data_IF_890020204830
#
_entry.id   IF_890020204830
#
_cell.length_a   1.000
_cell.length_b   1.000
_cell.length_c   1.000
_cell.angle_alpha   90.00
_cell.angle_beta   90.00
_cell.angle_gamma   90.00
#
_symmetry.space_group_name_H-M   'P 1'
#
loop_
_entity.id
_entity.type
_entity.pdbx_description
1 polymer ?
#
# COMPACT_ATOMS: atom_id res chain seq x y z
N UNK A 1 -17.56 14.85 -8.47
CA UNK A 1 -15.97 15.18 -9.09
C UNK A 1 -15.74 13.46 -9.45
N UNK A 2 -14.60 13.47 -10.49
CA UNK A 2 -13.86 12.51 -11.50
C UNK A 2 -13.92 11.12 -10.68
N UNK A 3 -13.60 11.40 -8.86
CA UNK A 3 -13.45 10.40 -7.73
C UNK A 3 -14.21 9.96 -6.83
N UNK A 4 -15.44 10.78 -6.90
CA UNK A 4 -16.43 10.90 -5.92
C UNK A 4 -17.12 8.99 -5.86
N UNK A 5 -17.19 8.82 -6.89
CA UNK A 5 -17.52 7.36 -6.99
C UNK A 5 -16.45 6.06 -6.78
N UNK A 6 -14.96 6.53 -6.40
CA UNK A 6 -14.42 5.35 -5.59
C UNK A 6 -14.78 4.57 -4.59
N UNK A 7 -15.59 5.43 -3.81
CA UNK A 7 -15.46 5.14 -2.58
C UNK A 7 -17.53 5.34 -2.19
N UNK A 8 -17.67 4.98 -2.96
CA UNK A 8 -19.12 4.29 -3.01
C UNK A 8 -19.25 3.15 -1.87
N UNK A 9 -20.17 3.40 -0.70
CA UNK A 9 -20.67 2.46 0.40
C UNK A 9 -21.60 1.77 -0.55
N UNK A 10 -21.28 0.92 -1.64
CA UNK A 10 -21.80 -0.09 -2.25
C UNK A 10 -22.23 -1.39 -1.91
N UNK A 11 -22.95 -2.17 -1.34
CA UNK A 11 -23.60 -3.51 -1.06
C UNK A 11 -23.58 -3.95 -1.68
N UNK A 12 -22.74 -5.16 -2.39
CA UNK A 12 -22.88 -6.02 -3.38
C UNK A 12 -22.52 -6.00 -5.04
N UNK A 13 -22.27 -6.79 -5.56
CA UNK A 13 -21.97 -7.19 -7.19
C UNK A 13 -22.49 -5.98 -7.99
N UNK A 14 -21.97 -5.52 -9.30
CA UNK A 14 -22.20 -4.18 -10.29
C UNK A 14 -22.52 -5.03 -11.11
N UNK A 15 -22.04 -5.68 -11.81
CA UNK A 15 -21.18 -6.68 -13.05
C UNK A 15 -21.03 -7.92 -13.14
N UNK A 16 -20.93 -8.64 -13.81
CA UNK A 16 -20.05 -10.25 -14.29
C UNK A 16 -18.76 -10.11 -14.92
N UNK A 17 -18.12 -9.37 -14.93
CA UNK A 17 -16.90 -8.90 -15.55
C UNK A 17 -15.91 -10.50 -15.09
N UNK A 18 -15.59 -11.08 -15.91
CA UNK A 18 -14.58 -12.35 -15.10
C UNK A 18 -13.24 -11.45 -15.38
N UNK A 19 -12.49 -12.01 -14.22
CA UNK A 19 -10.97 -12.00 -13.42
C UNK A 19 -10.33 -12.82 -14.55
N UNK A 20 -8.79 -11.78 -15.08
CA UNK A 20 -7.78 -12.31 -16.33
C UNK A 20 -7.28 -13.63 -14.64
N UNK A 21 -6.89 -14.78 -15.91
CA UNK A 21 -5.81 -15.37 -15.20
C UNK A 21 -4.86 -15.51 -15.93
N UNK A 22 -4.00 -15.54 -15.33
CA UNK A 22 -2.41 -15.67 -16.31
C UNK A 22 -2.11 -17.34 -16.16
N UNK A 23 -0.54 -17.40 -16.58
CA UNK A 23 0.77 -18.29 -16.91
C UNK A 23 1.41 -19.01 -15.92
N UNK A 24 1.25 -17.59 -14.68
CA UNK A 24 2.27 -17.58 -13.36
C UNK A 24 1.34 -18.15 -12.29
N UNK A 25 1.92 -19.36 -11.29
CA UNK A 25 0.81 -20.05 -10.18
C UNK A 25 0.50 -18.68 -9.59
N UNK A 26 1.33 -17.61 -9.17
CA UNK A 26 0.78 -16.27 -8.00
C UNK A 26 0.11 -15.23 -9.16
N UNK A 27 -1.14 -15.39 -8.73
CA UNK A 27 -2.20 -14.18 -9.30
C UNK A 27 -2.36 -12.98 -8.71
N UNK A 28 -1.71 -11.49 -9.32
CA UNK A 28 -1.65 -10.67 -8.15
C UNK A 28 -2.81 -9.23 -8.99
N UNK A 29 -4.02 -9.20 -8.00
CA UNK A 29 -5.02 -8.22 -8.61
C UNK A 29 -5.10 -6.69 -8.35
N UNK A 30 -4.24 -5.84 -8.89
CA UNK A 30 -3.96 -4.53 -8.82
C UNK A 30 -3.55 -3.40 -9.53
N UNK A 31 -3.55 -2.15 -8.78
CA UNK A 31 -3.00 -1.51 -9.50
C UNK A 31 -1.91 -0.34 -8.69
N UNK A 32 -1.02 0.34 -9.53
CA UNK A 32 -0.19 1.21 -9.17
C UNK A 32 -0.53 2.42 -7.90
N UNK A 33 -1.56 2.34 -6.78
CA UNK A 33 -1.86 3.35 -5.84
C UNK A 33 -0.42 2.72 -4.82
N UNK A 34 -0.89 3.74 -3.72
CA UNK A 34 -0.18 3.29 -2.40
C UNK A 34 0.16 2.00 -1.83
N UNK A 35 -1.17 1.41 -2.01
CA UNK A 35 -1.67 -0.27 -1.63
C UNK A 35 -1.45 -1.16 -2.40
N UNK A 36 -1.37 -1.00 -3.55
CA UNK A 36 -0.72 -1.98 -4.87
C UNK A 36 0.53 -2.07 -4.45
N UNK A 37 1.16 -0.74 -4.93
CA UNK A 37 2.69 -0.75 -4.88
C UNK A 37 3.41 -2.01 -3.93
N UNK A 38 2.53 -2.01 -2.89
CA UNK A 38 3.17 -2.89 -1.84
C UNK A 38 3.62 -3.86 -2.40
N UNK A 39 2.23 -4.43 -2.72
CA UNK A 39 2.56 -5.73 -3.14
C UNK A 39 3.14 -5.96 -4.38
N UNK A 40 3.03 -5.83 -5.62
CA UNK A 40 4.54 -5.53 -6.83
C UNK A 40 5.56 -5.10 -5.78
N UNK A 41 5.72 -4.52 -5.12
CA UNK A 41 7.33 -4.33 -5.06
C UNK A 41 7.63 -5.33 -3.75
N UNK A 42 7.09 -6.14 -3.16
CA UNK A 42 7.64 -7.02 -2.33
C UNK A 42 7.68 -8.44 -3.33
N UNK A 43 6.67 -8.70 -4.16
CA UNK A 43 7.00 -9.34 -5.00
C UNK A 43 8.43 -9.57 -6.23
N UNK A 44 8.70 -7.70 -6.32
CA UNK A 44 9.65 -7.74 -7.11
C UNK A 44 10.83 -7.71 -6.16
N UNK A 45 11.10 -7.61 -4.86
CA UNK A 45 12.27 -8.28 -4.01
C UNK A 45 12.06 -8.93 -3.63
N UNK A 46 11.59 -10.14 -3.45
CA UNK A 46 11.59 -12.02 -3.13
C UNK A 46 11.75 -12.24 -4.73
N UNK A 47 11.58 -11.91 -5.33
CA UNK A 47 11.57 -12.74 -7.16
C UNK A 47 10.28 -13.84 -6.91
N UNK A 48 9.55 -13.89 -6.18
CA UNK A 48 8.83 -15.11 -6.67
C UNK A 48 7.70 -14.79 -7.96
N UNK A 49 7.59 -15.29 -8.26
CA UNK A 49 7.35 -15.38 -10.18
C UNK A 49 5.44 -14.72 -9.89
N UNK A 50 5.53 -14.31 -10.63
CA UNK A 50 4.17 -13.77 -10.54
C UNK A 50 3.16 -13.21 -11.39
N UNK A 51 1.68 -13.44 -11.75
CA UNK A 51 1.15 -12.10 -12.88
C UNK A 51 0.53 -11.37 -12.75
N UNK A 52 1.21 -9.82 -12.91
CA UNK A 52 -0.44 -9.08 -12.57
C UNK A 52 -1.16 -8.44 -13.50
N UNK A 53 -2.41 -8.80 -12.87
CA UNK A 53 -3.44 -8.24 -13.29
C UNK A 53 -3.97 -6.63 -13.24
N UNK A 54 -3.87 -5.85 -14.18
CA UNK A 54 -4.47 -4.17 -13.78
C UNK A 54 -6.31 -4.31 -13.54
N UNK A 55 -6.60 -4.04 -12.25
CA UNK A 55 -7.89 -3.81 -11.97
C UNK A 55 -8.03 -2.09 -11.88
N UNK A 56 -8.55 -1.55 -12.77
CA UNK A 56 -9.63 -0.16 -12.93
C UNK A 56 -10.51 0.42 -11.94
N UNK A 57 -9.98 0.75 -11.27
CA UNK A 57 -10.68 1.30 -10.07
C UNK A 57 -11.54 2.52 -10.68
N UNK A 58 -11.23 3.01 -11.34
CA UNK A 58 -12.22 4.25 -12.04
C UNK A 58 -12.98 3.76 -12.78
N UNK A 59 -13.30 2.59 -13.40
CA UNK A 59 -14.17 1.95 -14.22
C UNK A 59 -14.92 1.04 -13.19
N UNK A 60 -15.14 0.65 -12.04
CA UNK A 60 -15.69 0.26 -10.82
C UNK A 60 -15.05 -1.07 -11.32
N UNK A 61 -13.97 -1.80 -11.71
CA UNK A 61 -13.80 -3.26 -11.75
C UNK A 61 -13.63 -3.95 -10.66
N UNK A 62 -13.40 -3.46 -9.39
CA UNK A 62 -13.66 -4.08 -8.07
C UNK A 62 -14.75 -4.59 -7.39
N UNK A 63 -15.54 -3.82 -8.74
CA UNK A 63 -17.05 -4.35 -8.02
C UNK A 63 -17.67 -5.68 -8.78
N UNK A 64 -16.95 -6.46 -9.36
CA UNK A 64 -17.63 -7.35 -10.09
C UNK A 64 -17.84 -8.71 -9.24
N UNK A 65 -18.63 -9.62 -9.58
CA UNK A 65 -18.44 -10.78 -8.81
C UNK A 65 -17.35 -11.39 -8.37
N UNK A 66 -16.74 -11.70 -9.33
CA UNK A 66 -15.43 -12.89 -8.83
C UNK A 66 -14.41 -12.14 -8.16
N UNK A 67 -13.81 -10.61 -8.52
CA UNK A 67 -13.67 -9.86 -7.87
C UNK A 67 -14.02 -9.62 -5.85
N UNK A 68 -15.14 -9.64 -6.25
CA UNK A 68 -15.79 -9.55 -4.52
C UNK A 68 -15.85 -10.51 -3.91
N UNK A 69 -15.64 -11.66 -4.62
CA UNK A 69 -15.16 -13.05 -3.81
C UNK A 69 -13.87 -13.68 -3.61
N UNK A 70 -13.09 -12.30 -4.50
CA UNK A 70 -11.20 -12.18 -3.68
C UNK A 70 -11.64 -11.49 -2.25
N UNK A 71 -12.06 -9.94 -2.98
CA UNK A 71 -12.06 -8.97 -1.64
C UNK A 71 -13.73 -8.43 -1.24
N UNK A 72 -14.27 -8.77 -0.54
CA UNK A 72 -15.93 -8.59 -0.79
C UNK A 72 -15.70 -6.91 0.33
N UNK A 73 -14.75 -6.23 0.29
CA UNK A 73 -14.54 -4.60 0.72
C UNK A 73 -14.23 -4.06 -0.65
N UNK A 74 -14.30 -4.79 -1.91
CA UNK A 74 -14.09 -3.74 -3.24
C UNK A 74 -12.57 -3.38 -3.33
N UNK A 75 -11.70 -3.63 -2.88
CA UNK A 75 -10.67 -2.76 -2.73
C UNK A 75 -9.82 -3.57 -3.17
N UNK A 76 -8.27 -3.36 -4.01
CA UNK A 76 -7.17 -3.41 -4.42
C UNK A 76 -6.09 -3.47 -3.09
N UNK A 77 -4.92 -4.38 -3.21
CA UNK A 77 -4.74 -5.25 -3.90
C UNK A 77 -5.53 -6.71 -3.22
N UNK A 78 -5.73 -8.00 -4.21
CA UNK A 78 -5.96 -9.16 -3.69
C UNK A 78 -4.87 -10.01 -4.74
N UNK A 79 -4.53 -11.16 -4.00
CA UNK A 79 -3.57 -12.46 -4.58
C UNK A 79 -4.84 -13.69 -4.36
N UNK A 80 -4.21 -14.59 -5.27
CA UNK A 80 -4.45 -15.45 -5.63
C UNK A 80 -3.20 -16.62 -5.81
N UNK A 81 -3.31 -17.62 -4.71
CA UNK A 81 -1.71 -18.50 -4.86
C UNK A 81 -2.19 -19.75 -4.95
N UNK A 82 -2.09 -20.51 -5.95
CA UNK A 82 -2.86 -21.76 -6.72
C UNK A 82 -1.96 -22.63 -5.26
N UNK A 83 -0.43 -22.59 -4.65
CA UNK A 83 0.56 -23.28 -3.83
C UNK A 83 0.56 -22.18 -2.83
N UNK A 84 -0.79 -22.60 -2.05
CA UNK A 84 -0.73 -21.82 -0.79
C UNK A 84 -0.29 -22.58 0.17
N UNK A 85 -0.17 -22.32 1.16
CA UNK A 85 0.18 -23.57 2.93
C UNK A 85 -0.48 -24.46 2.76
N UNK A 86 0.59 -25.85 2.95
CA UNK A 86 0.02 -27.32 2.42
C UNK A 86 0.01 -27.49 1.50
N UNK A 87 -0.29 -26.51 0.20
CA UNK A 87 -0.46 -26.98 -1.23
C UNK A 87 -1.58 -26.54 -1.37
N UNK A 88 -2.66 -26.03 -0.75
CA UNK A 88 -4.15 -25.36 -0.83
C UNK A 88 -3.74 -24.17 -1.54
N UNK A 89 -5.09 -23.88 -2.31
CA UNK A 89 -5.26 -22.35 -3.28
C UNK A 89 -5.35 -21.34 -1.92
N UNK A 90 -4.83 -20.60 -2.11
CA UNK A 90 -5.23 -18.96 -0.86
C UNK A 90 -5.69 -18.25 -1.64
N UNK A 91 -6.74 -17.03 -1.35
CA UNK A 91 -6.96 -16.42 -2.10
C UNK A 91 -6.81 -15.16 -0.72
N UNK A 92 -5.84 -13.77 -0.70
CA UNK A 92 -5.86 -13.09 0.47
C UNK A 92 -5.74 -11.50 -0.16
N UNK A 93 -7.18 -10.90 0.49
CA UNK A 93 -7.03 -9.44 0.49
C UNK A 93 -6.16 -9.08 1.61
N UNK A 94 -5.97 -7.40 1.46
CA UNK A 94 -5.64 -6.44 2.74
C UNK A 94 -3.78 -6.56 2.18
N UNK A 95 -3.37 -5.47 2.24
CA UNK A 95 -2.08 -5.48 1.72
C UNK A 95 -1.32 -5.36 2.88
N UNK A 96 -1.49 -5.36 3.95
CA UNK A 96 -0.64 -5.83 5.32
C UNK A 96 -0.32 -7.10 5.22
N UNK A 97 -1.87 -8.06 5.23
CA UNK A 97 -1.72 -9.60 5.29
C UNK A 97 -1.01 -10.05 4.72
N UNK A 98 -1.33 -9.91 3.14
CA UNK A 98 -0.43 -10.06 1.56
C UNK A 98 0.96 -9.84 1.87
N UNK A 99 1.88 -9.13 2.26
CA UNK A 99 2.80 -8.87 2.74
C UNK A 99 3.78 -10.12 3.79
N UNK A 100 2.79 -9.89 4.64
CA UNK A 100 3.19 -10.75 5.92
C UNK A 100 3.60 -12.54 5.23
N UNK A 101 2.27 -12.72 4.09
CA UNK A 101 1.95 -13.96 3.45
C UNK A 101 3.13 -14.04 2.71
N UNK A 102 3.76 -13.39 1.64
CA UNK A 102 4.72 -13.21 1.15
C UNK A 102 6.34 -13.23 1.83
N UNK A 103 6.22 -12.55 2.60
CA UNK A 103 7.51 -12.83 3.37
C UNK A 103 7.93 -14.51 4.07
N UNK A 104 6.60 -14.43 4.27
CA UNK A 104 6.68 -16.16 5.37
C UNK A 104 6.84 -17.07 4.11
N UNK A 105 6.35 -16.47 2.73
CA UNK A 105 6.92 -17.82 1.37
C UNK A 105 8.05 -17.69 1.04
N UNK A 106 8.71 -16.49 0.97
CA UNK A 106 10.12 -16.27 0.55
C UNK A 106 10.80 -16.91 1.65
N UNK A 107 10.54 -16.58 3.13
CA UNK A 107 11.78 -16.45 3.76
C UNK A 107 12.91 -15.02 4.38
N UNK A 108 11.69 -13.75 3.59
CA UNK A 108 12.79 -12.58 4.04
C UNK A 108 11.84 -11.59 4.63
N UNK A 109 12.56 -10.23 4.54
CA UNK A 109 11.78 -9.30 5.23
C UNK A 109 10.80 -8.92 6.54
N UNK A 110 10.77 -10.48 6.88
CA UNK A 110 10.20 -10.42 8.15
C UNK A 110 11.18 -11.27 9.03
N UNK A 111 11.67 -10.45 10.46
CA UNK A 111 12.39 -11.56 11.36
C UNK A 111 11.78 -13.02 11.74
N UNK A 112 12.47 -13.80 11.78
CA UNK A 112 12.11 -15.24 12.48
C UNK A 112 11.85 -14.92 14.10
N UNK A 113 12.58 -14.24 14.75
CA UNK A 113 12.91 -13.97 15.86
C UNK A 113 11.73 -13.46 16.63
N UNK A 114 10.54 -13.89 17.38
CA UNK A 114 9.97 -13.29 17.85
C UNK A 114 9.56 -11.86 18.72
N UNK A 115 9.95 -11.02 19.04
CA UNK A 115 10.63 -10.14 19.76
C UNK A 115 10.78 -8.69 18.30
N UNK A 116 11.49 -9.54 18.02
CA UNK A 116 11.57 -8.46 16.49
C UNK A 116 10.44 -8.94 15.11
N UNK A 117 10.08 -10.07 15.50
CA UNK A 117 8.84 -10.09 14.13
C UNK A 117 7.81 -9.27 14.89
N UNK A 118 6.79 -9.18 15.97
CA UNK A 118 5.79 -8.67 16.55
C UNK A 118 6.53 -7.18 16.78
N UNK A 119 7.66 -6.71 17.03
CA UNK A 119 8.40 -5.36 16.79
C UNK A 119 7.88 -4.74 14.92
N UNK A 120 8.29 -5.61 13.65
CA UNK A 120 7.79 -5.10 12.48
C UNK A 120 6.64 -5.54 12.33
N UNK A 121 5.68 -6.58 12.87
CA UNK A 121 4.09 -6.07 12.80
C UNK A 121 3.42 -5.45 12.98
N UNK A 122 3.93 -4.72 14.33
CA UNK A 122 3.57 -3.15 14.71
C UNK A 122 3.53 -1.85 13.76
N UNK A 123 4.31 -2.19 13.09
CA UNK A 123 4.96 -0.86 12.09
C UNK A 123 4.00 -0.81 11.08
N UNK A 124 3.81 -2.42 10.53
CA UNK A 124 2.74 -2.53 9.35
C UNK A 124 1.32 -2.31 10.02
N UNK A 125 1.06 -2.96 11.08
CA UNK A 125 -0.23 -2.49 11.52
C UNK A 125 -0.41 -0.68 12.19
N UNK A 126 0.34 -0.38 12.37
CA UNK A 126 0.54 1.16 12.38
C UNK A 126 0.46 2.10 11.06
N UNK A 127 0.78 1.42 9.84
CA UNK A 127 1.07 1.84 8.48
C UNK A 127 -0.54 1.34 7.83
N UNK A 128 -1.49 -0.16 8.43
CA UNK A 128 -2.30 0.22 7.73
C UNK A 128 -3.38 0.69 8.55
N UNK A 129 -3.21 1.01 9.82
CA UNK A 129 -4.55 1.54 10.52
C UNK A 129 -4.42 2.80 10.55
N UNK A 130 -2.93 3.55 10.86
CA UNK A 130 -3.33 5.35 11.01
C UNK A 130 -2.34 5.75 9.77
N UNK A 131 -1.07 5.66 9.25
CA UNK A 131 -0.34 6.27 8.15
C UNK A 131 -1.15 6.12 6.74
N UNK A 132 -1.81 4.93 6.18
CA UNK A 132 -2.29 4.70 5.03
C UNK A 132 -3.56 5.78 4.70
N UNK A 133 -4.54 5.31 5.97
CA UNK A 133 -6.11 5.82 6.37
C UNK A 133 -5.92 7.42 6.39
N UNK A 134 -5.06 8.13 7.01
CA UNK A 134 -4.83 9.29 7.41
C UNK A 134 -4.07 10.48 6.34
N UNK A 135 -3.48 9.84 5.73
CA UNK A 135 -2.64 10.29 4.39
C UNK A 135 -3.99 10.13 3.53
N UNK A 136 -3.99 9.28 3.16
CA UNK A 136 -5.60 8.93 2.11
C UNK A 136 -6.89 10.11 2.38
N UNK A 137 -7.26 9.88 4.02
CA UNK A 137 -7.96 11.07 4.08
C UNK A 137 -7.24 12.89 3.85
N UNK A 138 -6.02 13.11 3.85
CA UNK A 138 -5.27 14.37 3.39
C UNK A 138 -5.50 14.70 2.38
N UNK A 139 -5.28 13.72 1.37
CA UNK A 139 -5.35 13.32 -0.26
C UNK A 139 -6.99 13.44 -0.57
N UNK A 140 -7.83 13.63 -0.34
CA UNK A 140 -9.29 13.88 -0.30
C UNK A 140 -9.46 15.01 -0.13
N UNK A 141 -8.89 15.67 1.09
CA UNK A 141 -10.15 16.80 1.26
C UNK A 141 -8.81 18.02 0.47
N UNK A 142 -7.59 17.34 0.18
CA UNK A 142 -6.57 18.30 -0.26
C UNK A 142 -6.28 18.12 -2.20
N UNK A 143 -6.72 17.40 -2.72
CA UNK A 143 -6.53 17.11 -3.85
C UNK A 143 -7.69 16.02 -4.63
N UNK A 144 -8.58 15.60 -4.20
CA UNK A 144 -9.78 15.03 -4.54
C UNK A 144 -11.37 16.02 -4.62
N UNK A 145 -12.28 15.50 -4.12
CA UNK A 145 -13.51 15.64 -4.19
C UNK A 145 -13.92 16.51 -3.00
N UNK A 146 -13.09 16.53 -2.01
CA UNK A 146 -12.93 17.12 -0.77
C UNK A 146 -12.16 18.65 -1.21
N UNK A 147 -11.50 19.21 -1.83
CA UNK A 147 -11.06 20.48 -1.80
C UNK A 147 -11.89 21.26 -2.61
N UNK A 148 -13.35 20.82 -2.78
CA UNK A 148 -14.16 22.26 -3.04
C UNK A 148 -15.14 22.35 -1.68
N UNK A 149 -15.05 21.56 -0.87
CA UNK A 149 -15.65 22.07 0.36
C UNK A 149 -15.28 22.89 0.84
N UNK A 150 -16.12 24.10 1.41
CA UNK A 150 -16.09 25.65 1.93
C UNK A 150 -15.22 25.30 3.44
N UNK A 151 -15.84 24.24 3.94
CA UNK A 151 -15.03 24.07 5.27
C UNK A 151 -14.05 23.12 5.37
N UNK A 152 -12.80 24.27 5.81
CA UNK A 152 -11.06 23.37 6.00
C UNK A 152 -10.86 23.10 7.25
N UNK A 153 -11.90 22.64 7.76
CA UNK A 153 -11.67 22.09 9.41
C UNK A 153 -11.15 20.44 9.04
N UNK A 154 -11.91 19.78 8.08
CA UNK A 154 -11.32 18.32 8.18
C UNK A 154 -10.21 18.18 7.73
N UNK A 155 -9.48 19.08 6.24
CA UNK A 155 -8.58 19.21 5.83
C UNK A 155 -7.30 19.50 6.77
N UNK A 156 -7.85 20.50 7.83
CA UNK A 156 -6.94 21.01 8.73
C UNK A 156 -6.40 19.61 9.35
N UNK A 157 -7.32 19.28 10.19
CA UNK A 157 -7.58 17.69 11.06
C UNK A 157 -6.36 16.62 10.47
N UNK A 158 -6.44 16.53 9.09
CA UNK A 158 -5.95 15.40 8.88
C UNK A 158 -4.65 16.08 8.13
N UNK A 159 -3.99 17.29 8.11
CA UNK A 159 -2.87 17.58 7.93
C UNK A 159 -2.41 17.78 9.63
N UNK A 160 -2.97 18.39 10.31
CA UNK A 160 -2.11 17.68 11.65
C UNK A 160 -1.90 16.51 11.97
N UNK A 161 -2.51 15.25 11.87
CA UNK A 161 -2.40 14.29 12.25
C UNK A 161 -1.32 13.52 10.92
N UNK A 162 -1.49 13.64 9.82
CA UNK A 162 -0.41 13.47 8.82
C UNK A 162 0.91 13.91 9.42
N UNK A 163 1.29 15.15 9.72
CA UNK A 163 2.39 15.60 9.89
C UNK A 163 2.91 14.95 11.39
N UNK A 164 1.56 14.90 12.41
CA UNK A 164 1.96 14.05 13.81
C UNK A 164 2.44 12.13 13.36
N UNK A 165 2.04 11.79 12.36
CA UNK A 165 2.57 10.66 12.04
C UNK A 165 3.83 10.59 11.09
N UNK A 166 4.14 11.26 10.24
CA UNK A 166 5.46 12.16 9.79
C UNK A 166 6.66 12.11 11.12
N UNK A 167 6.51 13.41 11.66
CA UNK A 167 7.48 13.46 13.21
C UNK A 167 7.54 12.25 13.89
N UNK A 168 6.41 11.21 14.31
CA UNK A 168 6.60 9.61 14.39
C UNK A 168 7.72 8.87 13.90
N UNK A 169 7.55 8.74 12.93
CA UNK A 169 8.53 7.92 11.40
C UNK A 169 9.76 8.88 11.27
N UNK A 170 9.83 10.03 11.47
CA UNK A 170 11.34 11.45 11.81
C UNK A 170 11.94 10.56 12.99
N UNK A 171 11.27 10.60 14.11
CA UNK A 171 12.17 10.04 14.94
C UNK A 171 12.24 8.80 14.97
N UNK A 172 11.57 7.88 14.84
CA UNK A 172 12.18 6.10 14.51
C UNK A 172 13.25 6.20 13.48
N UNK A 173 13.39 7.08 12.56
CA UNK A 173 14.93 6.89 11.68
C UNK A 173 16.11 7.68 12.16
N UNK A 174 15.17 8.45 13.49
CA UNK A 174 16.69 9.12 13.83
C UNK A 174 18.08 8.47 13.67
N UNK A 175 17.63 7.03 13.99
CA UNK A 175 19.17 6.59 14.46
C UNK A 175 19.49 5.32 13.93
N UNK A 176 18.73 5.42 12.66
CA UNK A 176 18.49 3.63 12.12
C UNK A 176 18.23 3.65 10.71
N UNK A 177 18.88 2.84 9.68
CA UNK A 177 18.82 2.81 7.98
C UNK A 177 17.54 3.02 7.57
N UNK A 178 17.00 2.10 8.28
CA UNK A 178 15.36 1.07 7.61
C UNK A 178 14.69 1.50 8.87
N UNK A 179 13.28 1.37 8.68
CA UNK A 179 12.14 1.28 10.26
C UNK A 179 12.53 0.22 11.21
N UNK A 180 12.85 -0.75 11.00
CA UNK A 180 13.63 -1.89 11.72
C UNK A 180 15.11 -2.18 12.31
N UNK A 181 15.96 -0.73 12.20
CA UNK A 181 17.47 -0.74 12.33
C UNK A 181 18.18 -0.92 11.03
N UNK A 182 19.22 -1.90 11.09
CA UNK A 182 19.92 -1.84 9.65
C UNK A 182 19.17 -2.57 8.20
N UNK A 183 18.11 -3.46 9.02
CA UNK A 183 17.49 -4.91 8.06
C UNK A 183 16.29 -4.13 7.24
N UNK A 184 15.90 -3.87 6.30
CA UNK A 184 14.77 -3.57 5.10
C UNK A 184 13.65 -4.44 5.19
N UNK A 185 12.70 -4.09 5.84
CA UNK A 185 11.90 -5.45 6.35
C UNK A 185 10.64 -4.74 5.26
N UNK A 186 9.40 -5.72 5.54
CA UNK A 186 7.75 -5.20 4.89
C UNK A 186 7.41 -4.25 6.28
N UNK A 187 7.49 -3.65 7.19
CA UNK A 187 7.27 -2.70 7.50
C UNK A 187 8.04 -1.14 6.91
N UNK A 188 8.89 -1.46 5.68
CA UNK A 188 9.30 -0.31 4.70
C UNK A 188 8.46 -0.50 3.38
N UNK A 189 8.48 -1.65 3.12
CA UNK A 189 7.69 -1.79 1.91
C UNK A 189 6.25 -1.53 2.18
N UNK A 190 5.73 -1.98 3.54
CA UNK A 190 4.48 -0.80 3.45
C UNK A 190 4.02 0.38 3.59
N UNK A 191 5.24 1.09 3.70
CA UNK A 191 5.73 2.66 4.48
C UNK A 191 5.73 3.41 3.20
N UNK A 192 6.43 2.79 2.41
CA UNK A 192 7.35 3.62 1.46
C UNK A 192 6.03 4.26 0.39
N UNK A 193 5.46 3.53 -0.21
CA UNK A 193 4.48 3.60 -1.03
C UNK A 193 3.18 5.38 -0.53
N UNK A 194 3.04 5.11 0.65
CA UNK A 194 2.20 6.64 0.98
C UNK A 194 2.87 7.40 1.21
N UNK A 195 4.23 7.13 1.61
CA UNK A 195 4.79 8.56 2.24
C UNK A 195 5.12 9.29 0.94
N UNK A 196 5.77 8.51 -0.50
CA UNK A 196 5.80 8.64 -1.98
C UNK A 196 4.83 9.51 -2.13
N UNK A 197 3.64 9.42 -1.75
CA UNK A 197 2.19 9.35 -2.38
C UNK A 197 1.76 10.47 -1.73
N UNK A 198 1.93 10.49 -0.66
CA UNK A 198 2.00 12.09 0.10
C UNK A 198 2.53 12.84 -0.49
N UNK A 199 3.90 13.58 -0.83
CA UNK A 199 4.39 14.19 -1.07
C UNK A 199 4.87 14.49 -2.28
N UNK A 200 4.34 13.17 -3.27
CA UNK A 200 4.52 13.48 -4.57
C UNK A 200 3.15 13.23 -5.36
N UNK A 201 2.08 12.80 -5.35
CA UNK A 201 1.16 12.80 -5.81
C UNK A 201 -0.03 13.68 -5.27
N UNK A 202 0.21 13.36 -3.76
CA UNK A 202 -0.97 14.58 -3.18
C UNK A 202 -0.10 15.87 -3.45
N UNK A 203 0.89 15.79 -3.70
CA UNK A 203 1.75 17.42 -3.43
C UNK A 203 1.54 18.11 -2.02
N UNK A 204 1.47 17.34 -0.83
CA UNK A 204 1.40 17.94 0.05
C UNK A 204 2.27 18.23 1.17
N UNK A 205 3.41 18.13 0.28
CA UNK A 205 4.85 18.15 1.37
C UNK A 205 4.96 19.42 2.34
N UNK A 206 4.56 20.75 1.39
CA UNK A 206 4.97 21.89 2.22
C UNK A 206 3.44 21.88 3.77
N UNK A 207 2.11 21.40 3.08
CA UNK A 207 1.03 21.31 4.42
C UNK A 207 1.37 20.93 5.38
N UNK A 208 2.25 19.47 5.20
CA UNK A 208 2.57 18.70 6.31
C UNK A 208 4.47 19.19 6.97
N UNK A 209 5.12 19.93 6.25
CA UNK A 209 5.89 20.00 6.76
C UNK A 209 7.48 19.66 6.38
N UNK A 210 7.18 18.99 5.13
CA UNK A 210 8.19 17.70 5.11
C UNK A 210 9.41 18.17 4.56
N UNK A 211 10.04 19.16 4.20
CA UNK A 211 10.74 20.17 4.17
C UNK A 211 11.63 20.26 5.32
N UNK A 212 10.98 20.30 6.56
CA UNK A 212 11.91 20.24 7.89
C UNK A 212 12.52 18.55 8.43
N UNK A 213 12.25 17.64 7.83
CA UNK A 213 12.65 16.56 8.28
C UNK A 213 13.84 16.23 7.57
N UNK A 214 13.90 15.45 8.14
CA UNK A 214 15.94 14.83 7.58
C UNK A 214 15.74 13.37 7.51
N UNK A 215 15.05 12.25 8.11
CA UNK A 215 15.44 11.29 8.23
C UNK A 215 14.47 10.63 7.04
N UNK A 216 13.50 11.07 7.33
CA UNK A 216 12.13 10.56 6.21
C UNK A 216 12.35 10.71 4.76
N UNK A 217 13.16 11.69 4.63
CA UNK A 217 13.70 12.22 3.28
C UNK A 217 14.63 11.31 2.43
N UNK A 218 15.92 10.96 3.77
CA UNK A 218 16.52 10.08 3.87
C UNK A 218 16.65 8.77 3.60
N UNK A 219 15.95 8.16 4.16
CA UNK A 219 15.13 7.00 4.39
C UNK A 219 13.93 6.40 3.02
N UNK A 220 13.59 7.59 2.47
CA UNK A 220 12.48 7.63 1.13
C UNK A 220 13.18 7.51 0.00
N UNK A 221 14.23 8.57 0.12
CA UNK A 221 15.28 7.80 -1.10
C UNK A 221 16.02 7.04 -1.29
N UNK A 222 16.07 6.65 -0.64
CA UNK A 222 17.25 5.27 -0.50
C UNK A 222 16.28 4.49 -0.82
N UNK A 223 15.01 3.92 -0.03
CA UNK A 223 13.94 3.06 -0.58
C UNK A 223 13.48 3.38 -1.86
N UNK A 224 13.35 4.61 -2.21
CA UNK A 224 12.86 4.61 -4.13
C UNK A 224 14.14 4.41 -5.04
N UNK A 225 15.62 4.30 -4.57
CA UNK A 225 16.89 3.92 -5.34
C UNK A 225 16.71 2.13 -5.21
N UNK A 226 16.16 2.11 -4.69
CA UNK A 226 16.19 0.09 -4.94
C UNK A 226 15.61 -0.28 -5.63
N UNK A 227 16.36 -1.33 -6.91
CA UNK A 227 15.70 -1.62 -8.23
C UNK A 227 14.59 -2.00 -8.06
N UNK A 228 14.26 -3.67 -7.01
CA UNK A 228 12.97 -3.88 -6.74
C UNK A 228 12.07 -2.58 -6.52
N UNK A 229 11.88 -1.72 -6.43
CA UNK A 229 11.29 -0.88 -5.87
C UNK A 229 10.30 -0.13 -7.21
N UNK A 230 11.67 0.27 -7.54
CA UNK A 230 11.62 0.97 -8.87
C UNK A 230 10.88 0.00 -9.98
N UNK A 231 10.81 -1.31 -10.04
CA UNK A 231 9.95 -1.76 -10.79
C UNK A 231 8.62 -2.16 -10.50
N UNK A 232 8.25 -2.35 -9.32
CA UNK A 232 7.44 -2.48 -8.44
C UNK A 232 5.98 -1.22 -8.82
N UNK A 233 6.78 0.32 -8.65
CA UNK A 233 5.97 1.20 -8.90
C UNK A 233 5.42 1.61 -9.95
N UNK A 234 5.75 0.44 -10.76
CA UNK A 234 4.98 0.63 -12.58
C UNK A 234 4.17 -0.25 -12.36
N UNK A 235 3.66 -1.36 -12.00
CA UNK A 235 3.29 -3.09 -11.66
C UNK A 235 1.81 -2.51 -11.09
N UNK A 236 0.77 -3.15 -11.46
CA UNK A 236 0.47 -3.39 -13.15
C UNK A 236 0.77 -1.80 -13.98
N UNK A 237 1.26 -2.29 -15.06
CA UNK A 237 1.38 -0.89 -15.73
C UNK A 237 -0.25 -0.94 -16.86
N UNK A 238 -0.43 0.81 -16.98
CA UNK A 238 -1.69 0.91 -17.50
C UNK A 238 -1.51 1.06 -19.02
N UNK A 239 -2.14 0.88 -19.53
CA UNK A 239 -1.96 0.84 -21.41
C UNK A 239 -2.00 1.88 -21.52
#
# INVERSE_FOLDING_TARGET
>A
GKFANINRPIAGATHNKELPVGEHPLQLYSLATPNGVKVSIMLEETGLPYEPHLIDIGKNETWGVEYLSLNPNGKIPAIIDPDGPGGAPLALFESGAILVYLAEKAGKFLPSDWPARYETLQWVFLQAAAIGPMFGQLGFFHKFAGREYEDKRPLQRYVAESKRLLDLLEGRLSDRTWIMGEDYTIADIATLGWVRNLVGFYDAGELVGYSALKHVPRWLDAGLARPAVQRGLQIPSRP
#
